data_IF_479140766223
#
_entry.id   IF_479140766223
#
_cell.length_a   1.000
_cell.length_b   1.000
_cell.length_c   1.000
_cell.angle_alpha   90.00
_cell.angle_beta   90.00
_cell.angle_gamma   90.00
#
_symmetry.space_group_name_H-M   'P 1'
#
loop_
_entity.id
_entity.type
_entity.pdbx_description
1 polymer ?
#
# COMPACT_ATOMS: atom_id res chain seq x y z
N UNK A 1 -4.53 14.22 -11.57
CA UNK A 1 -4.57 13.51 -10.20
C UNK A 1 -5.02 11.63 -10.27
N UNK A 2 -3.65 11.49 -8.94
CA UNK A 2 -3.65 9.85 -8.59
C UNK A 2 -5.03 9.11 -8.14
N UNK A 3 -5.47 7.83 -8.52
CA UNK A 3 -6.51 7.10 -8.20
C UNK A 3 -6.44 5.65 -8.06
N UNK A 4 -7.01 5.03 -7.05
CA UNK A 4 -7.29 3.89 -6.97
C UNK A 4 -7.97 2.78 -7.87
N UNK A 5 -7.94 1.76 -8.33
CA UNK A 5 -8.73 1.25 -9.34
C UNK A 5 -8.08 -0.37 -8.73
N UNK A 6 -9.83 -1.08 -8.61
CA UNK A 6 -9.12 -2.45 -8.05
C UNK A 6 -9.26 -2.47 -9.43
N UNK A 7 -8.47 -4.16 -9.41
CA UNK A 7 -7.24 -4.79 -10.30
C UNK A 7 -8.51 -5.91 -10.40
N UNK A 8 -9.33 -6.16 -11.79
CA UNK A 8 -9.94 -6.96 -12.61
C UNK A 8 -9.37 -7.13 -13.90
N UNK A 9 -10.73 -8.24 -14.06
CA UNK A 9 -10.28 -9.26 -15.36
C UNK A 9 -10.12 -7.60 -16.90
N UNK A 10 -10.19 -6.30 -16.53
CA UNK A 10 -10.29 -5.16 -17.46
C UNK A 10 -8.96 -4.75 -17.89
N UNK A 11 -8.01 -4.77 -16.30
CA UNK A 11 -6.60 -4.01 -15.79
C UNK A 11 -5.77 -4.89 -15.89
N UNK A 12 -6.03 -6.25 -15.69
CA UNK A 12 -4.54 -6.99 -14.40
C UNK A 12 -3.82 -7.49 -15.35
N UNK A 13 -3.93 -6.91 -17.01
CA UNK A 13 -3.10 -7.26 -17.96
C UNK A 13 -1.89 -5.81 -17.94
N UNK A 14 -2.27 -4.90 -17.39
CA UNK A 14 -1.78 -3.32 -17.06
C UNK A 14 -1.13 -3.59 -16.12
N UNK A 15 -1.43 -4.38 -15.19
CA UNK A 15 -0.31 -4.64 -13.69
C UNK A 15 0.86 -5.39 -14.24
N UNK A 16 0.71 -6.55 -15.05
CA UNK A 16 2.20 -7.36 -15.23
C UNK A 16 3.27 -6.48 -16.34
N UNK A 17 2.63 -5.38 -17.07
CA UNK A 17 3.69 -4.39 -17.57
C UNK A 17 4.07 -3.34 -16.82
N UNK A 18 3.77 -3.96 -15.46
CA UNK A 18 4.60 -2.98 -14.62
C UNK A 18 5.49 -3.20 -14.29
N UNK A 19 7.05 -2.33 -14.22
CA UNK A 19 8.40 -3.01 -14.13
C UNK A 19 9.09 -2.10 -12.96
N UNK A 20 9.31 -2.60 -12.05
CA UNK A 20 10.47 -2.36 -10.67
C UNK A 20 11.86 -1.55 -11.51
N UNK A 21 12.68 -0.36 -10.65
CA UNK A 21 13.07 -0.26 -10.79
C UNK A 21 14.62 -1.09 -10.70
N UNK A 22 15.61 -0.62 -10.84
CA UNK A 22 16.85 -1.35 -10.55
C UNK A 22 17.20 -2.05 -9.24
N UNK A 23 17.39 -3.31 -8.78
CA UNK A 23 17.31 -3.43 -7.64
C UNK A 23 16.62 -3.38 -6.72
N UNK A 24 15.21 -3.14 -7.19
CA UNK A 24 14.20 -3.11 -6.40
C UNK A 24 13.21 -3.97 -6.50
N UNK A 25 13.54 -5.21 -6.63
CA UNK A 25 12.52 -6.51 -7.00
C UNK A 25 13.00 -6.99 -5.91
N UNK A 26 14.11 -6.94 -5.31
CA UNK A 26 14.54 -7.55 -3.67
C UNK A 26 14.09 -7.19 -2.61
N UNK A 27 13.33 -5.49 -2.75
CA UNK A 27 12.50 -5.13 -1.89
C UNK A 27 10.97 -5.53 -1.91
N UNK A 28 10.39 -5.65 -3.15
CA UNK A 28 9.04 -5.41 -3.34
C UNK A 28 8.92 -6.82 -4.35
N UNK A 29 7.35 -7.61 -3.80
CA UNK A 29 6.94 -8.79 -4.75
C UNK A 29 6.38 -8.18 -6.16
N UNK A 30 6.40 -8.96 -7.09
CA UNK A 30 6.06 -8.38 -8.54
C UNK A 30 4.32 -8.43 -8.03
N UNK A 31 4.01 -7.53 -9.20
CA UNK A 31 2.19 -7.53 -9.25
C UNK A 31 1.87 -9.10 -9.53
N UNK A 32 2.56 -9.60 -10.22
CA UNK A 32 1.84 -11.36 -10.38
C UNK A 32 2.04 -11.80 -9.12
N UNK A 33 3.08 -11.64 -8.36
CA UNK A 33 2.87 -12.60 -7.64
C UNK A 33 2.07 -12.48 -6.11
N UNK A 34 1.84 -10.57 -6.36
CA UNK A 34 1.20 -10.41 -5.63
C UNK A 34 -0.43 -10.60 -5.69
N UNK A 35 -0.71 -10.61 -7.29
CA UNK A 35 -2.21 -10.96 -7.71
C UNK A 35 -2.14 -12.49 -6.88
N UNK A 36 -1.58 -13.24 -7.07
CA UNK A 36 -1.35 -14.47 -6.59
C UNK A 36 -2.08 -15.05 -5.23
N UNK A 37 -1.42 -14.06 -4.14
CA UNK A 37 -1.53 -13.89 -3.03
C UNK A 37 -3.06 -13.29 -2.79
N UNK A 38 -3.30 -12.79 -3.42
CA UNK A 38 -4.66 -11.85 -3.01
C UNK A 38 -5.88 -12.68 -3.60
N UNK A 39 -5.71 -13.64 -4.25
CA UNK A 39 -6.29 -14.48 -4.31
C UNK A 39 -6.98 -15.57 -3.19
N UNK A 40 -5.80 -16.18 -2.71
CA UNK A 40 -5.81 -16.85 -1.33
C UNK A 40 -6.49 -16.03 -0.08
N UNK A 41 -5.85 -14.43 -0.32
CA UNK A 41 -6.76 -13.77 0.86
C UNK A 41 -8.01 -12.73 0.66
N UNK A 42 -8.67 -13.52 -0.26
CA UNK A 42 -9.62 -12.66 -1.37
C UNK A 42 -10.76 -12.12 -0.55
N UNK A 43 -10.85 -12.58 1.13
CA UNK A 43 -12.06 -11.89 1.48
C UNK A 43 -11.72 -10.80 2.54
N UNK A 44 -10.36 -10.76 2.64
CA UNK A 44 -9.77 -9.65 3.90
C UNK A 44 -8.59 -8.53 3.22
N UNK A 45 -7.96 -9.11 1.81
CA UNK A 45 -7.73 -8.19 0.73
C UNK A 45 -8.38 -7.30 -0.24
N UNK A 46 -7.58 -6.27 -0.82
CA UNK A 46 -7.72 -5.67 -1.94
C UNK A 46 -6.40 -5.17 -2.31
N UNK A 47 -6.30 -5.87 -4.30
CA UNK A 47 -5.68 -5.05 -4.85
C UNK A 47 -5.77 -4.42 -5.89
N UNK A 48 -5.28 -3.02 -5.91
CA UNK A 48 -5.27 -2.16 -6.52
C UNK A 48 -4.29 -1.30 -7.51
N UNK A 49 -4.48 -0.98 -8.55
CA UNK A 49 -3.88 -0.97 -9.67
C UNK A 49 -3.76 1.01 -9.21
N UNK A 50 -2.80 1.57 -9.98
CA UNK A 50 -2.70 3.11 -8.92
C UNK A 50 -2.64 3.92 -10.19
N UNK A 51 -3.19 4.58 -10.95
CA UNK A 51 -3.65 5.38 -11.71
C UNK A 51 -3.17 7.21 -11.65
N UNK A 52 -2.49 7.51 -12.86
CA UNK A 52 -2.24 8.75 -13.09
C UNK A 52 -3.04 9.48 -14.52
N UNK A 53 -4.32 9.57 -14.52
CA UNK A 53 -5.25 9.71 -15.39
C UNK A 53 -5.63 8.31 -15.97
N UNK A 54 -5.63 8.06 -17.11
CA UNK A 54 -5.89 6.99 -17.77
C UNK A 54 -5.05 5.81 -17.76
N UNK A 55 -3.80 6.40 -17.16
CA UNK A 55 -2.28 5.01 -17.17
C UNK A 55 -2.54 4.36 -15.73
N UNK A 56 -2.05 3.08 -16.43
CA UNK A 56 -1.95 2.54 -14.52
C UNK A 56 -0.29 2.96 -14.14
N UNK A 57 0.01 3.65 -13.32
CA UNK A 57 1.66 4.08 -12.83
C UNK A 57 1.98 2.99 -11.83
N UNK A 58 1.41 2.51 -11.41
CA UNK A 58 1.81 1.24 -9.77
C UNK A 58 0.67 0.44 -9.45
N UNK A 59 1.08 -0.29 -8.24
CA UNK A 59 0.21 -1.32 -7.08
C UNK A 59 1.12 -1.21 -6.15
N UNK A 60 -0.49 -1.66 -5.50
CA UNK A 60 -0.52 -1.48 -4.12
C UNK A 60 -1.42 -2.64 -3.38
N UNK A 61 -1.41 -3.24 -2.37
CA UNK A 61 -2.51 -4.61 -1.97
C UNK A 61 -2.76 -3.77 -0.88
N UNK A 62 -3.81 -4.08 -0.24
CA UNK A 62 -4.43 -3.69 1.16
C UNK A 62 -5.14 -4.97 1.81
N UNK A 63 -4.01 -5.17 2.59
CA UNK A 63 -4.56 -6.38 3.52
C UNK A 63 -5.63 -6.54 5.07
N UNK A 64 -6.31 -7.13 5.62
CA UNK A 64 -6.57 -6.75 6.72
C UNK A 64 -6.19 -8.18 7.60
N UNK A 65 -5.61 -8.17 8.82
CA UNK A 65 -4.99 -8.89 9.47
C UNK A 65 -6.90 -8.93 10.42
N UNK A 66 -7.15 -10.07 10.52
CA UNK A 66 -8.62 -10.05 11.36
C UNK A 66 -8.29 -10.57 12.91
N UNK A 67 -6.68 -11.22 12.97
CA UNK A 67 -6.75 -11.56 14.54
C UNK A 67 -6.28 -10.40 15.58
N UNK A 68 -5.36 -9.57 14.77
CA UNK A 68 -4.63 -7.94 15.14
C UNK A 68 -5.46 -7.23 14.89
N UNK A 69 -6.68 -6.86 14.37
CA UNK A 69 -7.13 -5.99 13.99
C UNK A 69 -6.81 -4.52 13.24
N UNK A 70 -5.75 -5.05 12.11
CA UNK A 70 -4.71 -4.15 11.87
C UNK A 70 -4.40 -4.28 10.35
N UNK A 71 -5.00 -3.03 9.88
CA UNK A 71 -4.69 -2.82 8.26
C UNK A 71 -2.97 -2.98 7.45
N UNK A 72 -3.00 -3.54 6.84
CA UNK A 72 -1.52 -3.99 6.44
C UNK A 72 -1.50 -3.80 4.60
N UNK A 73 -0.11 -2.72 4.44
CA UNK A 73 0.04 -2.29 2.86
C UNK A 73 0.76 -2.96 2.58
N UNK A 74 0.90 -3.76 1.54
CA UNK A 74 1.75 -4.82 0.81
C UNK A 74 2.06 -4.41 -0.74
N UNK A 75 3.58 -4.82 -0.97
CA UNK A 75 3.71 -4.60 -2.36
C UNK A 75 3.54 -3.57 -2.80
N UNK A 76 3.81 -2.21 -2.53
CA UNK A 76 3.53 -0.35 -2.88
C UNK A 76 4.57 -0.90 -3.75
N UNK A 77 4.10 0.01 -4.88
CA UNK A 77 5.49 0.19 -6.34
C UNK A 77 4.21 1.40 -6.87
N UNK A 78 5.58 1.69 -7.43
CA UNK A 78 5.58 3.13 -8.60
C UNK A 78 6.36 2.34 -9.77
N UNK A 79 5.70 2.14 -10.87
CA UNK A 79 6.23 1.89 -12.19
C UNK A 79 7.62 2.43 -12.47
N UNK A 80 8.62 1.99 -12.34
CA UNK A 80 10.02 2.18 -12.84
C UNK A 80 10.21 3.72 -13.74
N UNK A 81 9.37 3.79 -14.79
CA UNK A 81 8.93 5.13 -15.61
C UNK A 81 8.37 6.17 -15.02
N UNK A 82 8.04 6.18 -13.90
CA UNK A 82 7.02 7.01 -13.78
C UNK A 82 7.70 7.85 -11.99
N UNK A 83 8.75 6.88 -11.57
CA UNK A 83 9.33 7.25 -10.23
C UNK A 83 10.01 8.75 -9.89
N UNK A 84 9.88 9.21 -9.10
CA UNK A 84 10.97 10.40 -8.70
C UNK A 84 10.06 11.39 -8.93
N UNK A 85 8.47 11.56 -9.06
CA UNK A 85 7.38 12.56 -9.98
C UNK A 85 6.23 12.60 -8.86
N UNK A 86 6.75 12.16 -7.83
CA UNK A 86 5.77 12.61 -6.52
C UNK A 86 4.46 11.30 -6.37
N UNK A 87 4.39 10.96 -7.42
CA UNK A 87 2.85 10.01 -7.26
C UNK A 87 2.89 8.85 -5.88
N UNK A 88 3.82 8.64 -5.86
CA UNK A 88 4.14 7.69 -4.41
C UNK A 88 3.51 8.36 -2.85
N UNK A 89 4.10 9.43 -2.91
CA UNK A 89 3.30 10.50 -1.95
C UNK A 89 1.43 10.46 -1.79
N UNK A 90 1.22 10.81 -2.80
CA UNK A 90 -0.31 11.13 -3.72
C UNK A 90 -1.19 9.77 -3.65
N UNK A 91 -0.45 8.63 -3.78
CA UNK A 91 -1.17 7.25 -4.07
C UNK A 91 -0.82 6.91 -2.44
N UNK A 92 -0.17 6.97 -1.78
CA UNK A 92 0.00 6.83 -0.26
C UNK A 92 -1.47 7.27 0.56
N UNK A 93 -1.62 8.67 0.12
CA UNK A 93 -2.75 9.47 1.00
C UNK A 93 -4.10 8.65 0.24
N UNK A 94 -3.77 8.27 -0.98
CA UNK A 94 -5.35 7.38 -1.53
C UNK A 94 -5.79 6.16 -1.06
N UNK A 95 -4.32 5.55 -0.41
CA UNK A 95 -4.09 4.02 0.47
C UNK A 95 -4.71 4.28 1.83
N UNK A 96 -4.52 5.17 2.69
CA UNK A 96 -4.92 5.52 3.94
C UNK A 96 -6.01 6.24 3.59
N UNK A 97 -6.82 6.91 2.95
CA UNK A 97 -8.09 7.51 2.81
C UNK A 97 -9.01 5.94 2.49
N UNK A 98 -8.51 5.02 1.52
CA UNK A 98 -9.37 3.82 1.63
C UNK A 98 -9.55 2.75 2.55
N UNK A 99 -8.36 2.74 3.73
CA UNK A 99 -8.76 1.92 4.87
C UNK A 99 -9.31 2.77 5.94
N UNK A 100 -9.10 4.82 5.70
CA UNK A 100 -9.93 4.54 6.71
C UNK A 100 -11.57 4.40 6.70
N UNK A 101 -11.93 4.05 5.49
CA UNK A 101 -13.03 3.56 5.37
C UNK A 101 -13.70 1.81 6.32
N UNK A 102 -12.47 1.40 6.25
CA UNK A 102 -12.62 0.28 7.00
C UNK A 102 -12.78 -0.75 6.42
N UNK A 103 -12.98 -1.11 5.59
CA UNK A 103 -13.72 -2.04 4.52
C UNK A 103 -13.13 -3.49 4.68
N UNK A 104 -12.88 -4.03 6.03
CA UNK A 104 -12.78 -5.39 6.01
C UNK A 104 -12.91 -5.17 7.88
N UNK A 105 -13.04 -4.24 8.52
CA UNK A 105 -13.12 -4.30 9.73
C UNK A 105 -12.54 -3.27 10.91
N UNK A 106 -13.10 -3.32 11.72
CA UNK A 106 -12.05 -1.73 12.65
C UNK A 106 -10.98 -2.13 12.89
N UNK A 107 -10.05 -0.84 12.72
CA UNK A 107 -8.88 -0.65 12.99
C UNK A 107 -8.71 0.75 13.42
N UNK A 108 -7.46 0.91 14.18
CA UNK A 108 -6.81 2.44 15.11
C UNK A 108 -5.50 2.24 13.95
N UNK A 109 -5.51 1.34 13.26
CA UNK A 109 -3.57 0.98 13.01
C UNK A 109 -3.43 0.71 11.50
N UNK A 110 -2.40 1.11 10.90
CA UNK A 110 -1.80 1.12 9.05
C UNK A 110 -0.52 0.17 10.24
N UNK A 111 -0.13 -0.83 9.24
CA UNK A 111 1.26 -1.52 9.41
C UNK A 111 1.43 -1.75 7.70
N UNK A 112 3.29 -1.74 7.76
CA UNK A 112 3.59 -1.88 6.53
C UNK A 112 5.00 -2.50 6.82
N UNK A 113 5.69 -2.96 6.40
CA UNK A 113 7.47 -3.52 6.77
C UNK A 113 8.16 -2.90 5.70
N UNK A 114 9.46 -2.43 5.90
CA UNK A 114 10.25 -1.72 5.09
C UNK A 114 11.95 -1.93 4.81
N UNK A 115 12.37 -2.39 4.84
CA UNK A 115 13.81 -2.33 4.70
C UNK A 115 14.30 -0.98 4.75
N UNK A 116 15.59 -0.77 5.67
CA UNK A 116 16.01 0.60 5.29
C UNK A 116 16.71 0.70 5.19
N UNK A 117 17.90 -0.19 3.66
CA UNK A 117 18.30 0.20 2.83
C UNK A 117 17.91 0.83 1.69
N UNK A 118 16.45 0.46 1.37
CA UNK A 118 15.14 1.06 0.63
C UNK A 118 14.97 2.56 1.56
N UNK A 119 15.87 3.56 0.74
CA UNK A 119 15.91 4.76 2.04
C UNK A 119 14.89 5.58 0.77
N UNK A 120 14.48 5.60 -0.37
CA UNK A 120 13.12 6.59 -1.06
C UNK A 120 11.93 6.20 -0.62
N UNK A 121 12.07 4.49 -0.01
CA UNK A 121 10.62 4.16 0.46
C UNK A 121 10.43 4.39 2.12
N UNK A 122 11.94 4.08 2.70
CA UNK A 122 11.84 4.72 3.97
C UNK A 122 11.48 6.24 4.56
N UNK A 123 11.98 6.51 3.49
CA UNK A 123 11.96 8.42 3.65
C UNK A 123 9.89 8.65 3.42
N UNK A 124 9.93 8.25 2.12
CA UNK A 124 8.16 8.42 2.10
C UNK A 124 7.56 8.15 2.94
N UNK A 125 7.61 6.94 4.03
CA UNK A 125 6.50 6.03 5.19
C UNK A 125 6.89 7.63 6.17
N UNK A 126 7.90 7.69 6.76
CA UNK A 126 8.43 8.34 7.56
C UNK A 126 8.10 9.73 7.34
N UNK A 127 8.28 10.54 6.54
CA UNK A 127 7.49 11.34 6.36
C UNK A 127 6.52 11.90 5.89
N UNK A 128 5.33 10.61 5.33
CA UNK A 128 4.18 10.46 5.78
C UNK A 128 3.70 10.57 7.53
N UNK A 129 4.15 10.20 8.03
CA UNK A 129 3.63 10.06 9.78
C UNK A 129 3.90 7.88 10.22
N UNK A 130 3.80 7.74 9.34
CA UNK A 130 4.96 6.26 10.12
C UNK A 130 5.94 6.06 10.73
N UNK A 131 6.14 5.35 11.78
CA UNK A 131 7.15 4.91 12.80
C UNK A 131 7.44 3.97 13.18
N UNK A 132 8.80 3.77 13.54
CA UNK A 132 8.74 2.37 13.57
C UNK A 132 8.49 1.88 15.12
N UNK A 133 7.97 0.66 15.02
CA UNK A 133 7.51 -0.54 16.17
C UNK A 133 8.09 -0.83 16.80
N UNK A 134 9.40 -1.20 16.13
CA UNK A 134 10.79 -1.95 17.22
C UNK A 134 10.73 -2.92 17.07
N UNK A 135 9.71 -3.91 16.17
CA UNK A 135 9.29 -5.24 15.06
C UNK A 135 10.02 -5.23 14.10
N UNK A 136 10.79 -6.50 13.79
CA UNK A 136 11.53 -6.89 12.53
C UNK A 136 10.89 -8.13 12.33
N UNK A 137 10.48 -8.24 10.91
CA UNK A 137 10.83 -9.63 9.44
C UNK A 137 11.72 -9.32 9.26
N UNK A 138 12.66 -9.96 9.25
CA UNK A 138 14.14 -10.48 8.87
C UNK A 138 14.55 -9.02 9.10
N UNK A 139 15.26 -8.31 7.70
CA UNK A 139 15.49 -7.42 7.40
C UNK A 139 15.23 -6.10 7.62
N UNK A 140 13.47 -6.36 7.17
CA UNK A 140 12.46 -5.19 7.22
C UNK A 140 11.96 -4.67 8.71
N UNK A 141 12.45 -3.66 8.81
CA UNK A 141 11.56 -2.87 9.87
C UNK A 141 10.08 -2.85 9.59
N UNK A 142 9.18 -3.08 10.80
CA UNK A 142 7.59 -2.48 10.61
C UNK A 142 7.48 -0.78 11.15
N UNK A 143 6.98 -0.62 10.16
CA UNK A 143 6.37 0.85 10.63
C UNK A 143 4.93 1.07 10.88
N UNK A 144 4.45 2.01 11.52
CA UNK A 144 3.11 1.98 12.16
C UNK A 144 2.53 3.09 12.26
N UNK A 145 1.50 3.89 11.29
CA UNK A 145 0.54 4.80 11.15
C UNK A 145 -0.41 4.55 12.33
N UNK A 146 -1.13 5.41 12.99
CA UNK A 146 -1.66 5.59 14.38
C UNK A 146 -2.97 6.17 12.80
N UNK A 147 -4.06 5.71 13.10
CA UNK A 147 -5.38 6.11 12.07
C UNK A 147 -6.22 7.75 13.37
N UNK A 148 -6.27 8.20 13.20
CA UNK A 148 -7.10 9.26 13.99
C UNK A 148 -8.63 8.98 14.82
N UNK A 149 -8.88 8.99 15.70
CA UNK A 149 -10.18 8.56 16.10
C UNK A 149 -11.38 9.30 15.31
N UNK A 150 -12.44 8.77 14.75
CA UNK A 150 -13.51 9.55 14.55
C UNK A 150 -13.64 10.43 15.09
N UNK A 151 -14.31 11.59 14.17
CA UNK A 151 -14.91 12.89 15.19
C UNK A 151 -16.30 12.06 15.70
N UNK A 152 -16.65 12.86 17.16
CA UNK A 152 -17.96 12.62 17.61
C UNK A 152 -18.78 13.33 17.11
N UNK A 153 -19.73 13.02 16.73
CA UNK A 153 -20.78 13.91 15.04
C UNK A 153 -21.29 14.57 16.36
N UNK A 154 -20.89 15.97 16.40
CA UNK A 154 -21.63 16.73 17.53
C UNK A 154 -22.79 16.95 16.75
N UNK A 155 -24.00 16.06 16.56
CA UNK A 155 -25.15 16.60 16.17
C UNK A 155 -25.28 18.04 17.81
N UNK A 156 -25.48 18.69 17.34
CA UNK A 156 -26.51 20.10 17.68
C UNK A 156 -27.89 20.13 17.51
#
# INVERSE_FOLDING_TARGET
MIKLTQVDETNFLECFALRLGNGQERFVSSPTRSLAQAYVYRDQCMPFGIYAGDKMIGYVMVIYDREEQTYNIWHFMIDAAHQRKGYGKAALAQVIRYIKTKPFGPSGTVLLTCSPENQAAYALYTDFGFCPTGRCDGEEQELCLKLAPARPNTEI
#
